data_IF_117291581747
#
_entry.id   IF_117291581747
#
_cell.length_a   1.000
_cell.length_b   1.000
_cell.length_c   1.000
_cell.angle_alpha   90.00
_cell.angle_beta   90.00
_cell.angle_gamma   90.00
#
_symmetry.space_group_name_H-M   'P 1'
#
loop_
_entity.id
_entity.type
_entity.pdbx_description
1 polymer ?
#
# COMPACT_ATOMS: atom_id res chain seq x y z
N UNK A 1 18.19 -14.50 -3.92
CA UNK A 1 16.99 -14.12 -3.08
C UNK A 1 17.28 -15.77 -2.01
N UNK A 2 17.08 -16.92 -2.39
CA UNK A 2 17.28 -18.22 -1.82
C UNK A 2 18.25 -18.36 -0.47
N UNK A 3 19.82 -17.79 -1.19
CA UNK A 3 21.07 -17.28 -0.44
C UNK A 3 20.53 -16.77 0.81
N UNK A 4 19.36 -15.60 0.89
CA UNK A 4 19.59 -14.69 1.43
C UNK A 4 18.25 -15.50 2.94
N UNK A 5 17.10 -16.16 2.64
CA UNK A 5 16.51 -17.14 3.19
C UNK A 5 17.06 -17.85 3.98
N UNK A 6 17.97 -18.54 3.29
CA UNK A 6 18.51 -20.17 3.95
C UNK A 6 19.62 -19.22 5.40
N UNK A 7 19.56 -17.85 5.49
CA UNK A 7 20.52 -17.52 6.95
C UNK A 7 19.64 -17.48 7.95
N UNK A 8 18.35 -17.74 7.58
CA UNK A 8 17.22 -17.14 8.62
C UNK A 8 15.92 -17.95 8.58
N UNK A 9 15.65 -18.46 7.60
CA UNK A 9 14.48 -19.36 7.42
C UNK A 9 15.38 -20.77 7.17
N UNK A 10 14.15 -21.94 7.76
CA UNK A 10 14.70 -23.68 7.00
C UNK A 10 13.66 -23.66 6.21
N UNK A 11 12.83 -23.19 6.13
CA UNK A 11 11.40 -23.58 5.35
C UNK A 11 11.34 -22.49 4.39
N UNK A 12 11.20 -22.37 3.20
CA UNK A 12 10.58 -21.66 1.88
C UNK A 12 10.88 -22.03 1.15
N UNK A 13 9.99 -21.27 0.26
CA UNK A 13 9.50 -21.39 -1.26
C UNK A 13 9.58 -20.56 -1.94
N UNK A 14 10.49 -20.05 -3.57
CA UNK A 14 10.00 -19.07 -4.26
C UNK A 14 9.55 -19.54 -5.58
N UNK A 15 8.81 -18.72 -5.91
CA UNK A 15 8.53 -19.57 -7.63
C UNK A 15 8.19 -17.70 -8.24
N UNK A 16 8.30 -18.26 -9.68
CA UNK A 16 8.33 -16.98 -10.44
C UNK A 16 6.35 -16.77 -10.78
N UNK A 17 5.45 -15.73 -11.19
CA UNK A 17 4.41 -15.54 -10.97
C UNK A 17 4.61 -14.67 -12.37
N UNK A 18 4.66 -14.62 -13.49
CA UNK A 18 4.99 -13.39 -14.34
C UNK A 18 5.80 -12.79 -14.62
N UNK A 19 5.96 -11.76 -13.78
CA UNK A 19 6.52 -10.46 -13.60
C UNK A 19 7.35 -10.24 -12.36
N UNK A 20 6.57 -11.31 -11.30
CA UNK A 20 6.82 -11.32 -10.13
C UNK A 20 7.35 -12.67 -9.47
N UNK A 21 8.30 -12.43 -8.25
CA UNK A 21 8.74 -13.54 -7.21
C UNK A 21 7.32 -13.27 -6.35
N UNK A 22 7.08 -14.73 -6.36
CA UNK A 22 6.55 -14.77 -5.06
C UNK A 22 7.12 -15.78 -4.19
N UNK A 23 7.04 -15.14 -2.32
CA UNK A 23 7.65 -16.43 -1.76
C UNK A 23 7.13 -16.84 -0.53
N UNK A 24 6.92 -18.15 -0.16
CA UNK A 24 6.47 -18.73 0.74
C UNK A 24 7.46 -18.55 2.11
N UNK A 25 7.48 -18.19 3.02
CA UNK A 25 8.59 -18.55 4.46
C UNK A 25 7.62 -18.72 5.39
N UNK A 26 7.74 -19.64 5.81
CA UNK A 26 7.87 -20.84 7.02
C UNK A 26 8.45 -21.13 8.46
N UNK A 27 8.04 -20.34 9.49
CA UNK A 27 9.47 -20.62 10.33
C UNK A 27 7.92 -20.45 11.77
N UNK A 28 8.68 -20.04 12.78
CA UNK A 28 8.07 -20.07 14.41
C UNK A 28 7.48 -18.53 14.09
N UNK A 29 6.32 -17.87 15.36
CA UNK A 29 6.46 -16.47 15.34
C UNK A 29 7.54 -16.02 15.76
N UNK A 30 8.45 -16.10 16.61
CA UNK A 30 9.01 -15.69 16.87
C UNK A 30 10.14 -14.96 16.21
N UNK A 31 10.49 -16.03 15.27
CA UNK A 31 11.05 -15.96 14.09
C UNK A 31 10.62 -15.26 13.12
N UNK A 32 9.58 -15.06 12.81
CA UNK A 32 8.93 -14.54 12.09
C UNK A 32 9.37 -13.29 12.49
N UNK A 33 8.89 -12.56 13.51
CA UNK A 33 8.92 -11.37 14.46
C UNK A 33 10.43 -10.52 14.39
N UNK A 34 11.27 -11.77 14.61
CA UNK A 34 13.30 -11.33 14.32
C UNK A 34 13.54 -11.33 13.21
N UNK A 35 13.18 -11.70 12.33
CA UNK A 35 13.80 -11.83 10.80
C UNK A 35 13.48 -11.31 9.78
N UNK A 36 12.00 -10.77 9.41
CA UNK A 36 10.98 -11.08 8.67
C UNK A 36 11.20 -9.49 8.13
N UNK A 37 11.74 -8.27 8.77
CA UNK A 37 12.62 -6.95 8.64
C UNK A 37 13.60 -6.70 7.94
N UNK A 38 14.23 -7.92 8.65
CA UNK A 38 15.62 -8.19 7.99
C UNK A 38 15.92 -8.78 6.44
N UNK A 39 15.43 -9.99 6.70
CA UNK A 39 15.07 -10.83 5.27
C UNK A 39 14.70 -9.36 4.17
N UNK A 40 13.86 -8.96 4.52
CA UNK A 40 13.36 -7.43 3.47
C UNK A 40 14.51 -6.89 3.32
N UNK A 41 15.04 -5.95 4.34
CA UNK A 41 15.60 -5.22 3.94
C UNK A 41 17.01 -6.10 3.27
N UNK A 42 17.27 -6.76 3.56
CA UNK A 42 18.79 -7.47 2.86
C UNK A 42 18.16 -7.82 1.16
N UNK A 43 17.01 -8.21 0.93
CA UNK A 43 16.38 -8.40 -0.36
C UNK A 43 16.40 -6.83 -1.41
N UNK A 44 16.16 -6.27 -0.43
CA UNK A 44 15.89 -5.20 -1.39
C UNK A 44 17.24 -4.02 -1.05
N UNK A 45 18.21 -4.25 -0.75
CA UNK A 45 19.90 -3.55 -0.74
C UNK A 45 20.46 -4.61 -1.72
N UNK A 46 20.29 -5.76 -2.14
CA UNK A 46 20.66 -6.96 -2.88
C UNK A 46 20.27 -6.50 -4.12
N UNK A 47 19.13 -6.30 -4.05
CA UNK A 47 17.94 -6.18 -5.53
C UNK A 47 19.20 -4.68 -5.91
N UNK A 48 19.02 -3.34 -5.26
CA UNK A 48 19.55 -2.23 -5.38
C UNK A 48 20.89 -2.62 -6.04
N UNK A 49 21.81 -3.41 -5.41
CA UNK A 49 23.37 -3.38 -5.50
C UNK A 49 23.65 -4.14 -6.91
N UNK A 50 22.84 -5.33 -7.34
CA UNK A 50 22.96 -6.14 -8.52
C UNK A 50 22.52 -5.71 -9.47
N UNK A 51 20.99 -5.38 -9.66
CA UNK A 51 20.51 -4.93 -10.57
C UNK A 51 20.23 -3.21 -10.69
N UNK A 52 20.67 -2.18 -9.64
CA UNK A 52 20.85 -0.84 -10.07
C UNK A 52 19.39 -0.08 -9.75
N UNK A 53 18.46 -1.12 -9.48
CA UNK A 53 16.94 -0.49 -9.20
C UNK A 53 16.27 -1.47 -8.03
N UNK A 54 15.28 -0.05 -7.02
CA UNK A 54 14.34 -0.29 -6.16
C UNK A 54 13.64 -1.38 -6.09
N UNK A 55 13.62 -2.56 -5.25
CA UNK A 55 12.45 -3.49 -5.24
C UNK A 55 11.64 -3.39 -4.62
N UNK A 56 10.17 -3.11 -5.17
CA UNK A 56 9.16 -3.40 -4.73
C UNK A 56 8.32 -4.80 -4.11
N UNK A 57 8.50 -4.89 -2.53
CA UNK A 57 8.27 -5.80 -1.93
C UNK A 57 6.80 -5.75 -1.18
N UNK A 58 5.57 -6.14 -1.29
CA UNK A 58 4.76 -6.35 -0.43
C UNK A 58 4.72 -7.64 0.36
N UNK A 59 4.15 -7.12 2.03
CA UNK A 59 4.49 -8.63 2.69
C UNK A 59 2.96 -8.45 3.81
N UNK A 60 2.82 -10.03 3.48
CA UNK A 60 1.20 -10.40 4.31
C UNK A 60 1.35 -10.27 5.59
N UNK A 61 0.47 -10.56 6.29
CA UNK A 61 0.42 -11.06 7.91
C UNK A 61 0.77 -12.27 7.89
N UNK A 62 1.32 -12.98 8.54
CA UNK A 62 1.79 -14.36 8.63
C UNK A 62 0.45 -15.38 9.36
N UNK A 63 0.02 -16.02 8.61
CA UNK A 63 -1.01 -17.38 8.22
C UNK A 63 -0.61 -18.57 9.25
N UNK A 64 -1.26 -19.17 9.80
CA UNK A 64 -1.12 -20.68 10.34
C UNK A 64 -1.61 -21.82 9.89
N UNK A 65 -2.59 -21.37 8.71
CA UNK A 65 -3.02 -22.66 7.69
C UNK A 65 -2.20 -22.40 5.91
N UNK A 66 -2.34 -23.20 5.51
CA UNK A 66 -2.00 -23.49 3.95
C UNK A 66 -3.23 -22.84 3.16
N UNK A 67 -4.37 -22.97 4.19
CA UNK A 67 -5.69 -22.59 3.35
C UNK A 67 -5.82 -21.23 3.41
N UNK A 68 -5.37 -20.73 4.45
CA UNK A 68 -4.85 -19.24 4.39
C UNK A 68 -4.46 -18.46 3.14
N UNK A 69 -3.34 -19.47 2.62
CA UNK A 69 -2.27 -18.53 1.70
C UNK A 69 -2.58 -17.91 0.76
N UNK A 70 -3.83 -18.15 0.02
CA UNK A 70 -4.90 -17.03 -0.66
C UNK A 70 -4.88 -15.61 -0.25
N UNK A 71 -5.44 -15.37 0.93
CA UNK A 71 -5.76 -14.54 1.77
C UNK A 71 -4.51 -13.75 1.89
N UNK A 72 -3.14 -14.65 2.19
CA UNK A 72 -2.48 -13.30 2.84
C UNK A 72 -1.19 -13.16 1.10
N UNK A 73 -1.91 -13.89 0.22
CA UNK A 73 -1.61 -13.62 -1.59
C UNK A 73 -1.83 -12.61 -1.90
N UNK A 74 -3.10 -11.81 -1.98
CA UNK A 74 -3.92 -10.93 -2.01
C UNK A 74 -3.10 -10.02 -1.05
N UNK A 75 -3.04 -9.71 0.49
CA UNK A 75 -2.93 -9.01 1.30
C UNK A 75 -1.13 -8.10 0.92
N UNK A 76 -0.33 -9.10 0.57
CA UNK A 76 0.90 -9.13 0.25
C UNK A 76 0.64 -8.16 -1.33
N UNK A 77 -0.19 -8.48 -2.62
CA UNK A 77 -0.37 -7.79 -3.68
C UNK A 77 -0.71 -6.23 -2.98
N UNK A 78 -1.65 -6.28 -2.47
CA UNK A 78 -2.15 -5.26 -1.82
C UNK A 78 -0.67 -4.18 -0.83
N UNK A 79 -0.55 -4.83 -0.06
CA UNK A 79 1.30 -3.98 0.01
C UNK A 79 2.30 -3.87 -0.73
N UNK A 80 2.33 -4.91 -1.86
CA UNK A 80 3.23 -4.09 -2.77
C UNK A 80 2.60 -3.15 -4.00
N UNK A 81 1.30 -3.11 -4.25
CA UNK A 81 0.84 -2.13 -4.91
C UNK A 81 0.98 -0.74 -4.56
N UNK A 82 0.97 -0.39 -2.87
CA UNK A 82 1.30 0.41 -2.04
C UNK A 82 2.47 0.63 -2.45
N UNK A 83 3.58 -0.34 -2.17
CA UNK A 83 4.85 0.28 -2.62
C UNK A 83 5.37 0.74 -4.18
N UNK A 84 4.76 0.63 -5.12
CA UNK A 84 5.35 0.71 -6.12
C UNK A 84 4.66 2.49 -6.11
N UNK A 85 3.18 2.63 -5.55
CA UNK A 85 2.60 4.04 -5.66
C UNK A 85 3.61 5.10 -4.61
N UNK A 86 4.04 4.85 -3.48
CA UNK A 86 4.69 5.69 -2.99
C UNK A 86 6.26 5.73 -3.34
N UNK A 87 6.88 4.74 -4.05
CA UNK A 87 8.29 5.01 -4.35
C UNK A 87 9.07 4.32 -3.27
N UNK A 88 8.80 3.94 -2.05
CA UNK A 88 9.30 3.25 -0.62
C UNK A 88 9.56 1.71 -1.07
N UNK A 89 10.44 0.74 -1.00
CA UNK A 89 10.89 0.03 -1.44
C UNK A 89 10.16 -1.58 -1.20
N UNK A 90 9.41 -1.57 0.62
CA UNK A 90 8.46 -1.98 0.84
C UNK A 90 7.96 -1.96 1.79
N UNK A 91 6.40 -2.51 1.86
CA UNK A 91 5.23 -2.54 2.63
C UNK A 91 4.94 -3.74 3.40
N UNK A 92 4.61 -3.63 4.39
CA UNK A 92 4.15 -4.90 5.63
C UNK A 92 2.43 -4.39 5.46
N UNK A 93 1.48 -5.15 4.91
CA UNK A 93 -0.23 -4.71 5.18
C UNK A 93 -0.34 -4.84 6.68
N UNK A 94 -0.11 -5.25 7.72
CA UNK A 94 -0.36 -5.08 8.92
C UNK A 94 0.06 -3.25 9.59
N UNK A 95 1.18 -2.73 8.99
CA UNK A 95 1.59 -0.89 8.61
C UNK A 95 0.42 -0.62 8.12
N UNK A 96 0.00 -1.08 6.83
CA UNK A 96 -1.02 -0.37 5.90
C UNK A 96 -2.43 -0.85 6.77
N UNK A 97 -2.82 -1.28 7.33
CA UNK A 97 -3.75 -1.72 8.29
C UNK A 97 -4.06 -0.71 9.46
N UNK A 98 -3.13 -0.81 10.13
CA UNK A 98 -3.11 -0.08 10.96
C UNK A 98 -3.03 1.62 10.94
N UNK A 99 -2.70 2.12 9.98
CA UNK A 99 -2.96 3.43 9.43
C UNK A 99 -4.43 3.60 9.00
N UNK A 100 -5.21 2.29 8.51
CA UNK A 100 -6.61 2.47 7.77
C UNK A 100 -7.51 2.72 8.56
N UNK A 101 -7.43 3.17 9.57
CA UNK A 101 -8.10 3.88 10.44
C UNK A 101 -8.74 5.14 9.79
N UNK A 102 -9.91 5.26 8.52
CA UNK A 102 -10.45 6.23 7.57
C UNK A 102 -11.36 7.32 8.78
N UNK A 103 -10.31 8.01 9.06
CA UNK A 103 -11.44 9.35 9.63
C UNK A 103 -12.21 9.41 8.67
N UNK A 104 -13.64 8.94 9.04
CA UNK A 104 -14.85 9.51 8.18
C UNK A 104 -14.97 10.70 8.05
N UNK A 105 -14.94 11.52 9.30
CA UNK A 105 -15.19 13.12 9.40
C UNK A 105 -13.95 13.90 8.93
N UNK A 106 -12.60 13.34 9.15
CA UNK A 106 -11.95 14.28 8.00
C UNK A 106 -12.72 13.88 6.18
N UNK A 107 -12.61 12.93 6.26
CA UNK A 107 -13.14 12.43 4.61
C UNK A 107 -14.27 13.17 3.85
N UNK A 108 -15.33 13.59 5.12
CA UNK A 108 -16.57 14.39 5.13
C UNK A 108 -16.50 15.68 4.71
N UNK A 109 -15.33 16.28 6.11
CA UNK A 109 -14.83 17.56 5.37
C UNK A 109 -14.05 17.89 4.28
N UNK A 110 -13.50 17.04 3.64
CA UNK A 110 -12.51 16.99 2.61
C UNK A 110 -13.47 17.18 1.62
N UNK A 111 -14.77 16.22 1.42
CA UNK A 111 -15.75 16.54 0.49
C UNK A 111 -16.36 17.91 0.36
N UNK A 112 -16.72 18.36 1.64
CA UNK A 112 -17.49 19.90 1.88
C UNK A 112 -16.68 20.57 0.95
N UNK A 113 -15.18 20.28 1.12
CA UNK A 113 -14.24 21.82 1.25
C UNK A 113 -14.05 21.83 -0.24
N UNK A 114 -14.01 20.33 -1.12
CA UNK A 114 -13.89 20.46 -2.29
C UNK A 114 -15.51 20.73 -3.16
N UNK A 115 -16.58 20.70 -2.71
CA UNK A 115 -17.94 21.14 -3.23
C UNK A 115 -17.55 22.40 -3.09
N UNK A 116 -16.99 23.35 -1.78
CA UNK A 116 -16.78 24.49 -1.88
C UNK A 116 -15.85 25.41 -3.12
N UNK A 117 -14.76 24.80 -3.00
CA UNK A 117 -13.74 25.67 -4.00
C UNK A 117 -14.42 24.81 -5.52
N UNK A 118 -15.24 23.92 -6.19
CA UNK A 118 -16.44 23.73 -7.20
C UNK A 118 -16.62 24.57 -7.74
N UNK A 119 -17.91 25.14 -6.87
CA UNK A 119 -18.41 26.28 -6.44
C UNK A 119 -18.26 27.60 -6.64
N UNK A 120 -16.82 27.87 -5.89
CA UNK A 120 -16.22 29.24 -6.45
C UNK A 120 -15.14 29.20 -7.75
N UNK A 121 -14.82 28.21 -8.44
CA UNK A 121 -14.50 27.88 -9.31
C UNK A 121 -12.81 28.49 -9.88
N UNK A 122 -11.98 28.29 -9.10
CA UNK A 122 -10.59 28.71 -8.53
C UNK A 122 -10.03 27.34 -8.58
N UNK A 123 -9.10 27.36 -9.83
CA UNK A 123 -8.63 25.87 -10.48
C UNK A 123 -7.43 25.69 -10.10
N UNK A 124 -6.73 26.91 -9.09
CA UNK A 124 -5.24 27.03 -8.76
C UNK A 124 -5.47 26.65 -7.25
N UNK A 125 -6.69 26.88 -6.35
CA UNK A 125 -6.70 26.47 -5.25
C UNK A 125 -7.57 25.22 -5.07
N UNK A 126 -7.90 24.57 -6.14
CA UNK A 126 -8.48 23.12 -6.24
C UNK A 126 -7.50 22.57 -6.74
N UNK A 127 -6.09 22.87 -7.27
CA UNK A 127 -5.02 21.51 -7.66
C UNK A 127 -4.41 22.20 -6.25
N UNK A 128 -4.43 22.72 -5.72
CA UNK A 128 -3.65 22.61 -4.59
C UNK A 128 -3.95 21.84 -3.60
N UNK A 129 -5.80 21.91 -3.39
CA UNK A 129 -5.95 21.02 -2.29
C UNK A 129 -5.87 19.53 -2.69
N UNK A 130 -6.27 19.00 -3.89
CA UNK A 130 -6.22 17.72 -4.48
C UNK A 130 -4.53 17.80 -4.38
N UNK A 131 -3.54 18.44 -4.64
CA UNK A 131 -2.10 17.61 -3.79
C UNK A 131 -2.37 17.87 -2.51
N UNK A 132 -2.75 18.44 -1.56
CA UNK A 132 -3.10 18.58 -0.06
C UNK A 132 -3.09 16.88 0.32
N UNK A 133 -4.30 16.53 -0.36
CA UNK A 133 -5.34 15.38 -0.07
C UNK A 133 -4.24 14.46 -0.16
N UNK A 134 -3.61 14.18 -1.73
CA UNK A 134 -2.76 13.28 -2.33
C UNK A 134 -1.75 12.59 -1.43
N UNK A 135 -1.31 14.37 -0.70
CA UNK A 135 0.28 14.08 0.14
C UNK A 135 -0.27 13.22 1.53
N UNK A 136 -0.91 13.94 1.92
CA UNK A 136 -2.25 13.30 2.85
C UNK A 136 -2.40 12.03 2.87
N UNK A 137 -2.91 11.15 2.32
CA UNK A 137 -3.18 10.03 1.76
C UNK A 137 -1.90 8.97 1.87
N UNK A 138 -0.95 9.35 1.18
CA UNK A 138 0.60 8.91 1.10
C UNK A 138 0.68 9.35 2.68
N UNK A 139 0.93 10.33 3.41
CA UNK A 139 2.20 10.54 4.75
C UNK A 139 1.37 9.32 5.96
N UNK A 140 -0.16 8.96 5.54
CA UNK A 140 -0.94 8.10 6.39
C UNK A 140 -0.83 6.80 6.00
N UNK A 141 -0.19 6.64 5.19
CA UNK A 141 -0.18 5.28 4.11
C UNK A 141 -1.43 4.67 4.07
N UNK A 142 -2.76 5.40 3.16
CA UNK A 142 -3.78 4.62 2.86
C UNK A 142 -3.72 3.99 1.79
N UNK A 143 -4.87 2.94 2.39
CA UNK A 143 -4.55 1.81 2.07
C UNK A 143 -5.12 1.67 0.49
N UNK A 144 -4.95 0.90 -0.66
CA UNK A 144 -5.38 1.64 -2.32
C UNK A 144 -6.91 0.90 -2.19
N UNK A 145 -7.44 0.14 -1.24
CA UNK A 145 -9.03 0.11 -1.33
C UNK A 145 -9.59 1.67 -0.99
N UNK A 146 -8.66 2.07 0.59
CA UNK A 146 -9.40 3.29 1.19
C UNK A 146 -8.92 4.47 0.08
N UNK A 147 -7.32 4.56 -0.94
CA UNK A 147 -7.42 5.23 -1.69
C UNK A 147 -8.53 5.38 -2.90
N UNK A 148 -9.28 4.35 -3.40
CA UNK A 148 -9.90 3.93 -4.65
C UNK A 148 -11.60 4.46 -3.50
N UNK A 149 -12.08 4.30 -2.60
CA UNK A 149 -13.10 4.88 -1.67
C UNK A 149 -13.21 5.95 -1.62
N UNK A 150 -12.35 6.68 -1.64
CA UNK A 150 -12.15 8.64 -1.23
C UNK A 150 -12.14 8.98 -2.49
N UNK A 151 -11.31 8.68 -4.00
CA UNK A 151 -11.24 9.22 -4.64
C UNK A 151 -12.77 8.96 -5.90
N UNK A 152 -13.29 7.99 -5.45
CA UNK A 152 -15.36 7.38 -5.67
C UNK A 152 -16.11 8.77 -5.43
N UNK A 153 -15.94 8.60 -3.82
CA UNK A 153 -16.88 9.94 -3.60
C UNK A 153 -16.41 11.32 -3.61
N UNK A 154 -15.02 12.28 -4.03
CA UNK A 154 -14.62 13.16 -4.67
C UNK A 154 -15.31 13.00 -5.71
N UNK A 155 -15.34 12.13 -7.14
CA UNK A 155 -15.48 12.35 -8.10
C UNK A 155 -16.90 12.13 -8.00
N UNK A 156 -17.97 11.64 -7.25
CA UNK A 156 -19.45 12.21 -7.20
C UNK A 156 -19.86 12.60 -6.87
N UNK A 157 -18.85 13.39 -5.75
CA UNK A 157 -19.23 15.17 -5.50
C UNK A 157 -19.11 16.00 -5.99
N UNK A 158 -17.77 16.28 -7.06
CA UNK A 158 -17.85 16.81 -8.81
C UNK A 158 -18.79 16.49 -9.19
N UNK A 159 -19.33 15.44 -9.35
CA UNK A 159 -20.55 15.32 -10.43
C UNK A 159 -21.88 16.14 -9.92
N UNK A 160 -22.31 15.89 -8.26
CA UNK A 160 -23.37 16.24 -7.61
C UNK A 160 -23.08 18.06 -8.36
N UNK A 161 -22.31 18.46 -7.98
CA UNK A 161 -21.62 20.37 -8.23
C UNK A 161 -22.23 20.44 -9.98
N UNK A 162 -21.39 19.91 -10.64
CA UNK A 162 -21.88 19.85 -12.23
C UNK A 162 -22.92 19.67 -12.68
N UNK A 163 -23.73 18.86 -11.95
CA UNK A 163 -24.91 18.62 -11.93
C UNK A 163 -26.11 19.86 -11.65
N UNK A 164 -25.39 20.37 -10.87
CA UNK A 164 -26.56 21.68 -9.91
C UNK A 164 -26.12 22.87 -10.10
N UNK A 165 -25.35 23.38 -11.15
CA UNK A 165 -24.49 24.15 -12.06
C UNK A 165 -25.07 24.34 -13.18
N UNK A 166 -25.38 23.10 -13.98
CA UNK A 166 -26.34 22.95 -15.08
C UNK A 166 -27.92 23.63 -15.09
#
# INVERSE_FOLDING_TARGET
MDTIYAKYIHYYGSFFCSDRVVSLLATTKQGMDKYLHIIVEEISQSVRRIMGRKACIGVSRAVTSLSQCHEAYGEAMDAMSYARRSRNGAYFIADIERSDKMDHEAVQNELSQLEGLLRAGSAEELRNFLNQVFDRMEQEKVSPMGVQFILIQMIASAFRVLYALA
#
